data_IF_995212743955
#
_entry.id   IF_995212743955
#
_cell.length_a   1.000
_cell.length_b   1.000
_cell.length_c   1.000
_cell.angle_alpha   90.00
_cell.angle_beta   90.00
_cell.angle_gamma   90.00
#
_symmetry.space_group_name_H-M   'P 1'
#
loop_
_entity.id
_entity.type
_entity.pdbx_description
1 polymer ?
#
# COMPACT_ATOMS: atom_id res chain seq x y z
N UNK A 1 -36.61 -34.97 8.54
CA UNK A 1 -34.99 -34.08 8.87
C UNK A 1 -35.59 -33.75 9.85
N UNK A 2 -34.71 -34.20 11.27
CA UNK A 2 -34.60 -34.24 12.63
C UNK A 2 -34.37 -32.96 13.02
N UNK A 3 -35.26 -32.73 14.01
CA UNK A 3 -34.74 -31.05 14.82
C UNK A 3 -33.49 -30.81 15.30
N UNK A 4 -32.79 -32.42 15.75
CA UNK A 4 -31.61 -32.26 16.08
C UNK A 4 -30.33 -32.31 14.89
N UNK A 5 -30.88 -32.81 13.82
CA UNK A 5 -29.97 -32.40 12.79
C UNK A 5 -30.01 -30.93 12.24
N UNK A 6 -30.83 -30.68 12.33
CA UNK A 6 -30.92 -29.00 12.33
C UNK A 6 -30.21 -27.75 13.43
N UNK A 7 -29.98 -28.51 14.83
CA UNK A 7 -29.61 -28.24 15.35
C UNK A 7 -27.97 -28.24 15.49
N UNK A 8 -27.49 -28.95 15.05
CA UNK A 8 -26.06 -29.35 15.39
C UNK A 8 -25.15 -28.76 13.32
N UNK A 9 -26.15 -28.42 12.61
CA UNK A 9 -25.70 -27.84 11.00
C UNK A 9 -25.48 -26.46 11.62
N UNK A 10 -26.35 -25.85 12.76
CA UNK A 10 -26.14 -24.52 13.49
C UNK A 10 -25.25 -24.43 14.64
N UNK A 11 -25.06 -24.81 15.16
CA UNK A 11 -23.67 -25.00 15.78
C UNK A 11 -22.49 -25.36 14.97
N UNK A 12 -22.38 -25.82 13.91
CA UNK A 12 -21.40 -26.04 13.31
C UNK A 12 -20.90 -25.02 12.33
N UNK A 13 -21.69 -24.24 12.01
CA UNK A 13 -22.03 -22.88 11.42
C UNK A 13 -21.50 -21.49 11.78
N UNK A 14 -21.87 -21.57 13.15
CA UNK A 14 -21.81 -20.67 14.19
C UNK A 14 -20.11 -20.70 14.85
N UNK A 15 -19.89 -21.94 14.97
CA UNK A 15 -18.62 -22.72 15.48
C UNK A 15 -17.62 -21.90 14.00
N UNK A 16 -17.94 -22.30 13.25
CA UNK A 16 -17.08 -21.70 12.15
C UNK A 16 -17.11 -20.29 11.10
N UNK A 17 -18.06 -19.72 11.76
CA UNK A 17 -18.01 -18.26 11.71
C UNK A 17 -16.71 -17.59 12.41
N UNK A 18 -17.44 -18.11 13.61
CA UNK A 18 -16.39 -18.08 14.94
C UNK A 18 -14.90 -18.34 14.75
N UNK A 19 -14.72 -19.28 14.17
CA UNK A 19 -13.50 -19.60 13.27
C UNK A 19 -12.56 -18.57 12.44
N UNK A 20 -13.37 -18.78 11.57
CA UNK A 20 -13.14 -17.21 10.50
C UNK A 20 -13.33 -15.92 10.91
N UNK A 21 -13.83 -15.41 11.91
CA UNK A 21 -13.46 -13.68 12.31
C UNK A 21 -12.56 -13.90 13.57
N UNK A 22 -11.92 -15.16 13.95
CA UNK A 22 -9.98 -15.25 14.48
C UNK A 22 -9.33 -14.89 13.58
N UNK A 23 -8.95 -14.73 12.19
CA UNK A 23 -8.32 -14.99 10.74
C UNK A 23 -7.90 -13.66 10.31
N UNK A 24 -7.19 -12.94 10.07
CA UNK A 24 -6.77 -12.24 9.35
C UNK A 24 -6.56 -12.28 8.00
N UNK A 25 -7.40 -11.82 7.42
CA UNK A 25 -6.84 -12.07 5.68
C UNK A 25 -5.51 -11.85 5.12
N UNK A 26 -4.32 -12.91 4.76
CA UNK A 26 -2.43 -12.75 4.78
C UNK A 26 -2.66 -11.43 3.45
N UNK A 27 -3.25 -11.06 2.66
CA UNK A 27 -3.05 -9.85 2.24
C UNK A 27 -3.19 -8.51 2.55
N UNK A 28 -4.31 -8.39 3.02
CA UNK A 28 -4.56 -7.65 4.24
C UNK A 28 -3.38 -7.28 5.57
N UNK A 29 -3.01 -8.86 6.40
CA UNK A 29 -2.53 -8.26 7.06
C UNK A 29 -0.68 -8.04 6.82
N UNK A 30 -0.46 -8.41 5.34
CA UNK A 30 0.85 -8.12 4.21
C UNK A 30 1.05 -6.18 4.57
N UNK A 31 -0.56 -5.89 3.84
CA UNK A 31 -0.43 -4.53 3.96
C UNK A 31 -0.61 -3.47 5.31
N UNK A 32 -0.68 -4.17 6.49
CA UNK A 32 -0.43 -3.65 8.14
C UNK A 32 0.80 -3.52 8.11
N UNK A 33 1.83 -4.83 8.07
CA UNK A 33 3.12 -5.11 8.26
C UNK A 33 4.03 -4.09 7.14
N UNK A 34 3.49 -3.03 5.58
CA UNK A 34 3.74 -2.24 4.74
C UNK A 34 3.47 -1.15 5.86
N UNK A 35 2.55 -0.83 6.49
CA UNK A 35 2.07 0.40 7.11
C UNK A 35 3.13 0.30 8.49
N UNK A 36 3.63 -0.45 8.83
CA UNK A 36 4.44 -0.58 9.89
C UNK A 36 6.19 0.03 9.29
N UNK A 37 6.28 -0.55 8.64
CA UNK A 37 7.08 0.03 7.48
C UNK A 37 7.40 1.73 7.13
N UNK A 38 6.08 2.35 6.93
CA UNK A 38 5.71 3.60 6.60
C UNK A 38 5.84 4.24 7.92
N UNK A 39 5.58 3.81 8.98
CA UNK A 39 5.55 4.53 10.73
C UNK A 39 7.00 4.67 10.99
N UNK A 40 7.91 4.25 10.68
CA UNK A 40 9.34 4.48 11.02
C UNK A 40 9.20 5.77 10.67
N UNK A 41 8.62 5.70 9.04
CA UNK A 41 9.28 7.25 8.63
C UNK A 41 8.59 8.95 9.84
N UNK A 42 7.52 8.56 10.79
CA UNK A 42 7.00 9.09 11.74
C UNK A 42 8.17 9.38 13.02
N UNK A 43 8.61 8.49 13.02
CA UNK A 43 9.85 7.98 14.43
C UNK A 43 11.06 8.97 13.97
N UNK A 44 10.96 10.04 14.94
CA UNK A 44 11.76 11.21 15.31
C UNK A 44 13.37 11.22 15.40
N UNK A 45 13.51 9.63 16.37
CA UNK A 45 14.69 9.18 16.54
C UNK A 45 15.70 8.51 15.53
N UNK A 46 14.97 8.98 13.89
CA UNK A 46 15.15 8.23 13.10
C UNK A 46 15.77 9.10 11.89
N UNK A 47 17.00 9.22 11.99
CA UNK A 47 17.79 10.40 10.83
C UNK A 47 16.91 10.65 9.57
N UNK A 48 16.32 12.06 9.35
CA UNK A 48 15.48 12.86 8.29
C UNK A 48 15.92 11.87 7.15
N UNK A 49 16.64 12.55 6.43
CA UNK A 49 16.76 11.17 4.87
C UNK A 49 16.78 10.13 5.05
N UNK A 50 16.75 9.52 6.60
CA UNK A 50 16.80 7.66 6.84
C UNK A 50 14.91 7.71 6.55
N UNK A 51 13.79 8.74 7.25
CA UNK A 51 12.43 8.58 7.36
C UNK A 51 12.10 8.97 6.16
N UNK A 52 13.01 9.82 5.28
CA UNK A 52 12.11 9.60 3.65
C UNK A 52 12.53 8.17 2.84
N UNK A 53 13.57 7.71 2.90
CA UNK A 53 13.79 6.40 2.90
C UNK A 53 12.75 5.05 3.07
N UNK A 54 12.48 5.22 4.38
CA UNK A 54 10.97 4.43 4.70
C UNK A 54 10.15 4.48 4.02
N UNK A 55 9.59 6.30 3.83
CA UNK A 55 8.07 6.53 2.59
C UNK A 55 8.88 5.57 1.19
N UNK A 56 9.91 5.79 0.67
CA UNK A 56 10.18 5.17 -0.56
C UNK A 56 10.25 3.62 -0.57
N UNK A 57 10.57 3.06 0.28
CA UNK A 57 10.54 1.29 0.68
C UNK A 57 9.13 1.04 0.38
N UNK A 58 8.49 1.83 1.77
CA UNK A 58 6.81 1.57 1.63
C UNK A 58 6.35 1.50 0.28
N UNK A 59 6.49 2.26 -0.93
CA UNK A 59 6.22 2.83 -1.96
C UNK A 59 6.84 0.80 -2.98
N UNK A 60 8.01 0.89 -2.62
CA UNK A 60 8.51 0.29 -3.76
C UNK A 60 7.64 -1.17 -3.07
N UNK A 61 7.78 -1.67 -1.83
CA UNK A 61 6.67 -2.98 -1.43
C UNK A 61 5.52 -2.72 -1.75
N UNK A 62 4.62 -2.01 -1.81
CA UNK A 62 3.34 -2.13 -2.46
C UNK A 62 3.29 -2.03 -3.69
N UNK A 63 4.18 -1.79 -4.57
CA UNK A 63 3.97 -2.24 -6.61
C UNK A 63 4.80 -3.25 -6.45
N UNK A 64 5.05 -3.67 -5.83
CA UNK A 64 5.67 -5.07 -5.75
C UNK A 64 4.11 -6.13 -5.14
N UNK A 65 3.73 -5.63 -4.24
CA UNK A 65 2.37 -6.15 -3.59
C UNK A 65 1.83 -6.39 -5.02
N UNK A 66 1.46 -5.15 -5.55
CA UNK A 66 -0.06 -5.22 -6.65
C UNK A 66 0.69 -5.73 -8.33
N UNK A 67 1.87 -6.01 -8.73
CA UNK A 67 2.51 -6.99 -9.63
C UNK A 67 2.40 -8.38 -9.16
N UNK A 68 2.75 -8.19 -7.90
CA UNK A 68 2.39 -9.99 -8.33
C UNK A 68 1.46 -11.10 -7.43
N UNK A 69 1.03 -10.00 -6.35
CA UNK A 69 -0.02 -10.42 -5.07
C UNK A 69 -1.37 -10.21 -5.89
N UNK A 70 -1.72 -8.91 -5.64
CA UNK A 70 -2.95 -8.52 -6.59
C UNK A 70 -2.92 -8.72 -7.84
N UNK A 71 -2.21 -8.60 -8.62
CA UNK A 71 -2.05 -9.28 -10.45
C UNK A 71 -2.32 -10.84 -9.79
N UNK A 72 -1.92 -11.38 -9.40
CA UNK A 72 -2.56 -13.01 -8.92
C UNK A 72 -4.31 -13.23 -8.73
N UNK A 73 -4.65 -12.08 -7.86
CA UNK A 73 -6.04 -12.22 -7.52
C UNK A 73 -6.73 -12.21 -8.63
N UNK A 74 -6.24 -11.04 -9.47
CA UNK A 74 -7.26 -10.46 -10.91
C UNK A 74 -6.75 -11.71 -11.63
N UNK A 75 -6.48 -12.65 -11.95
CA UNK A 75 -5.84 -13.29 -13.07
C UNK A 75 -7.34 -14.66 -12.46
N UNK A 76 -6.98 -14.28 -11.19
CA UNK A 76 -8.17 -16.02 -10.76
C UNK A 76 -9.82 -15.67 -10.68
N UNK A 77 -9.76 -13.62 -10.88
CA UNK A 77 -11.21 -13.03 -11.27
C UNK A 77 -11.10 -13.53 -12.43
N UNK A 78 -10.90 -13.12 -13.15
CA UNK A 78 -10.62 -13.36 -15.06
C UNK A 78 -11.01 -14.99 -15.49
N UNK A 79 -10.00 -15.57 -14.95
CA UNK A 79 -10.23 -17.44 -15.47
C UNK A 79 -11.55 -17.70 -14.36
N UNK A 80 -12.27 -16.96 -13.83
CA UNK A 80 -13.22 -17.48 -13.18
C UNK A 80 -13.52 -18.48 -12.20
N UNK A 81 -12.38 -18.61 -11.22
CA UNK A 81 -12.11 -19.65 -10.91
C UNK A 81 -12.62 -19.34 -9.28
N UNK A 82 -13.09 -20.52 -8.59
CA UNK A 82 -13.34 -20.78 -7.36
C UNK A 82 -13.12 -21.03 -6.03
N UNK A 83 -11.78 -20.24 -6.34
CA UNK A 83 -10.72 -20.21 -5.00
C UNK A 83 -11.45 -19.80 -3.88
N UNK A 84 -11.06 -19.99 -2.82
CA UNK A 84 -11.47 -19.04 -1.75
C UNK A 84 -9.90 -18.92 -0.46
N UNK A 85 -10.00 -17.88 -0.07
CA UNK A 85 -8.95 -17.74 1.20
C UNK A 85 -8.85 -18.88 2.10
N UNK A 86 -8.15 -19.88 2.71
CA UNK A 86 -8.48 -20.50 3.52
C UNK A 86 -8.59 -20.48 4.74
N UNK A 87 -8.58 -19.42 5.37
CA UNK A 87 -8.68 -18.82 6.86
C UNK A 87 -10.00 -17.89 7.00
N UNK A 88 -9.99 -16.77 5.98
CA UNK A 88 -10.94 -16.08 5.90
C UNK A 88 -12.17 -16.46 4.94
N UNK A 89 -12.36 -17.31 4.06
CA UNK A 89 -13.58 -17.63 2.92
C UNK A 89 -13.82 -16.60 2.03
N UNK A 90 -12.68 -15.56 1.73
CA UNK A 90 -12.70 -14.36 0.97
C UNK A 90 -12.84 -15.35 -0.37
N UNK A 91 -13.64 -14.45 -1.29
CA UNK A 91 -13.10 -15.06 -2.60
C UNK A 91 -12.11 -13.81 -3.48
N UNK A 92 -11.44 -14.13 -4.42
CA UNK A 92 -10.44 -13.22 -5.04
C UNK A 92 -11.33 -11.82 -5.23
N UNK A 93 -11.92 -11.66 -5.97
CA UNK A 93 -12.91 -10.86 -5.92
C UNK A 93 -13.05 -9.59 -4.41
N UNK A 94 -13.42 -10.61 -3.67
CA UNK A 94 -13.45 -9.80 -2.27
C UNK A 94 -12.16 -9.22 -1.33
N UNK A 95 -10.99 -10.28 -1.90
CA UNK A 95 -9.97 -10.06 -1.34
C UNK A 95 -9.64 -8.60 -2.05
N UNK A 96 -9.64 -8.66 -3.25
CA UNK A 96 -9.17 -7.55 -3.95
C UNK A 96 -9.77 -5.89 -3.01
N UNK A 97 -11.27 -5.72 -3.70
CA UNK A 97 -11.99 -5.34 -3.07
C UNK A 97 -11.40 -4.48 -1.93
N UNK A 98 -11.53 -5.51 -0.88
CA UNK A 98 -10.64 -5.02 0.62
C UNK A 98 -9.37 -4.07 0.56
N UNK A 99 -8.65 -5.11 -0.37
CA UNK A 99 -7.23 -4.20 -0.10
C UNK A 99 -7.01 -2.78 -1.20
N UNK A 100 -8.22 -2.77 -1.95
CA UNK A 100 -8.25 -1.60 -2.74
C UNK A 100 -8.28 -0.48 -1.98
N UNK A 101 -9.45 -1.00 -0.85
CA UNK A 101 -10.74 0.28 0.31
C UNK A 101 -9.28 0.11 0.88
N UNK A 102 -8.46 -0.25 1.50
CA UNK A 102 -6.73 -0.42 2.62
C UNK A 102 -6.27 0.40 1.99
N UNK A 103 -5.62 0.44 0.71
CA UNK A 103 -4.99 1.11 0.00
C UNK A 103 -5.07 2.56 0.15
N UNK A 104 -6.44 2.54 -0.41
CA UNK A 104 -6.49 4.36 -0.14
C UNK A 104 -6.85 5.11 1.14
N UNK A 105 -7.19 4.28 2.12
CA UNK A 105 -7.13 5.12 3.50
C UNK A 105 -5.29 5.09 3.43
N UNK A 106 -4.67 4.21 2.99
CA UNK A 106 -3.05 4.02 3.57
C UNK A 106 -2.73 5.29 2.58
N UNK A 107 -3.14 5.80 1.49
CA UNK A 107 -2.29 6.41 0.71
C UNK A 107 -2.40 8.00 1.17
N UNK A 108 -3.50 7.91 1.76
CA UNK A 108 -3.56 9.21 2.74
C UNK A 108 -2.87 9.52 3.33
N UNK A 109 -2.64 8.79 4.17
CA UNK A 109 -1.35 8.81 5.57
C UNK A 109 -0.10 8.90 5.13
N UNK A 110 0.25 8.09 3.78
CA UNK A 110 1.50 8.22 3.34
C UNK A 110 1.58 9.61 2.61
N UNK A 111 0.88 10.37 2.35
CA UNK A 111 1.21 11.94 1.59
C UNK A 111 1.31 13.15 3.16
N UNK A 112 0.47 12.43 4.40
CA UNK A 112 0.70 13.50 5.20
C UNK A 112 1.95 13.25 5.79
N UNK A 113 2.57 12.11 5.93
CA UNK A 113 3.90 11.90 6.26
C UNK A 113 5.10 12.42 5.20
N UNK A 114 4.70 12.24 4.31
CA UNK A 114 5.39 12.80 3.07
C UNK A 114 5.58 14.37 3.08
N UNK A 115 5.19 14.69 3.21
CA UNK A 115 4.63 16.27 2.84
C UNK A 115 5.21 16.90 4.06
N UNK A 116 4.51 16.29 5.56
CA UNK A 116 5.37 16.56 6.60
C UNK A 116 7.06 16.26 6.71
N UNK A 117 7.47 15.44 6.04
CA UNK A 117 9.01 15.27 5.78
C UNK A 117 9.33 16.27 5.15
N UNK A 118 9.31 16.50 3.73
CA UNK A 118 9.07 18.06 2.85
C UNK A 118 9.39 19.03 3.76
N UNK A 119 8.57 19.40 4.49
CA UNK A 119 8.35 20.62 5.23
C UNK A 119 9.34 20.83 6.12
N UNK A 120 9.75 19.41 6.74
CA UNK A 120 10.85 19.35 7.56
C UNK A 120 12.46 19.45 7.04
N UNK A 121 12.63 19.38 5.94
CA UNK A 121 13.84 19.32 4.74
C UNK A 121 14.33 20.94 4.43
N UNK A 122 12.93 21.01 3.95
CA UNK A 122 13.01 23.14 3.90
C UNK A 122 14.19 23.60 3.86
N UNK A 123 14.23 23.33 5.76
CA UNK A 123 15.36 24.53 6.96
C UNK A 123 16.70 23.84 6.49
N UNK A 124 17.02 22.37 6.03
CA UNK A 124 18.05 22.07 5.82
C UNK A 124 18.70 22.25 4.10
N UNK A 125 18.02 22.99 3.41
CA UNK A 125 18.29 23.60 2.57
C UNK A 125 18.08 22.51 0.93
N UNK A 126 17.01 21.24 1.24
CA UNK A 126 17.00 20.10 0.75
C UNK A 126 15.55 20.44 -0.15
N UNK A 127 15.29 20.83 -1.13
CA UNK A 127 13.71 21.50 -1.92
C UNK A 127 13.47 20.96 -3.15
N UNK A 128 12.57 20.09 -2.79
CA UNK A 128 11.56 19.50 -4.22
C UNK A 128 10.74 20.95 -5.13
N UNK A 129 11.70 20.67 -6.48
CA UNK A 129 11.58 21.54 -7.70
C UNK A 129 10.73 21.75 -8.04
N UNK A 130 9.46 22.59 -7.72
CA UNK A 130 8.10 22.57 -8.86
C UNK A 130 8.35 23.83 -9.89
N UNK A 131 8.17 23.48 -11.27
CA UNK A 131 8.75 23.89 -12.54
C UNK A 131 8.07 24.84 -12.29
N UNK A 132 6.15 24.90 -11.96
CA UNK A 132 5.53 26.26 -12.65
C UNK A 132 5.87 27.45 -11.40
N UNK A 133 7.18 27.47 -10.58
CA UNK A 133 7.89 28.55 -9.56
C UNK A 133 8.79 28.80 -9.99
N UNK A 134 9.78 28.27 -10.78
CA UNK A 134 11.02 28.86 -11.26
C UNK A 134 10.77 30.09 -11.72
N UNK A 135 11.81 31.05 -11.98
CA UNK A 135 11.98 31.84 -12.61
C UNK A 135 12.71 31.82 -13.78
N UNK A 136 12.56 32.72 -14.77
CA UNK A 136 12.67 32.64 -16.31
C UNK A 136 14.55 32.54 -16.16
N UNK A 137 15.41 32.48 -15.10
CA UNK A 137 16.99 32.38 -15.65
C UNK A 137 17.37 30.54 -14.86
N UNK A 138 16.72 30.19 -13.92
CA UNK A 138 16.67 28.87 -13.15
C UNK A 138 15.79 27.90 -14.49
N UNK A 139 15.05 28.29 -14.67
CA UNK A 139 14.52 27.28 -16.37
C UNK A 139 15.08 27.55 -17.09
N UNK A 140 15.48 28.92 -17.77
CA UNK A 140 17.05 28.72 -19.12
C UNK A 140 18.24 27.98 -18.48
N UNK A 141 18.66 27.80 -17.06
CA UNK A 141 19.50 26.79 -16.62
C UNK A 141 18.93 25.44 -16.82
N UNK A 142 17.98 24.72 -16.76
CA UNK A 142 17.92 23.47 -16.47
C UNK A 142 17.25 22.96 -17.78
N UNK A 143 17.05 23.80 -19.09
CA UNK A 143 16.92 23.84 -20.43
C UNK A 143 18.24 23.38 -20.76
N UNK A 144 19.26 24.03 -20.74
CA UNK A 144 20.61 24.16 -20.96
C UNK A 144 21.44 22.55 -20.08
N UNK A 145 20.97 22.66 -18.83
CA UNK A 145 21.46 21.11 -18.66
C UNK A 145 20.77 20.00 -19.23
N UNK A 146 19.53 20.02 -19.62
CA UNK A 146 18.65 18.75 -20.47
C UNK A 146 19.23 18.54 -21.41
N UNK A 147 19.44 20.11 -22.10
CA UNK A 147 20.37 20.04 -23.50
C UNK A 147 21.61 18.82 -24.29
N UNK A 148 22.57 19.57 -22.86
CA UNK A 148 23.90 18.93 -22.72
C UNK A 148 23.68 17.68 -22.00
N UNK A 149 22.77 17.41 -21.01
CA UNK A 149 23.74 15.80 -20.38
C UNK A 149 22.24 15.00 -20.36
N UNK A 150 21.08 15.11 -20.88
CA UNK A 150 20.01 14.23 -20.96
C UNK A 150 19.52 13.58 -22.39
N UNK A 151 19.15 14.97 -23.00
CA UNK A 151 18.83 15.06 -24.14
C UNK A 151 19.34 14.25 -25.15
N UNK A 152 21.24 14.03 -25.01
CA UNK A 152 22.05 13.33 -25.94
C UNK A 152 22.13 11.39 -26.06
N UNK A 153 21.07 11.28 -24.80
CA UNK A 153 20.84 10.13 -24.53
C UNK A 153 19.56 9.32 -24.68
#
# INVERSE_FOLDING_TARGET
MDKESKRNKKEEKREEKHRLSCYTNRELSWLQFNVRVLREAENEHVPLAERLSFVSIYQSNLDEFFMVRVGTLMDQMHAGEKIRDNKTNMTSKQQVEAILERTRELEALKTKIYEQLMGELEPQNVHLINFNRLSKKEIAMLEAYFDQNIAPF
#
